data_IF_935556251657
#
_entry.id   IF_935556251657
#
_cell.length_a   1.000
_cell.length_b   1.000
_cell.length_c   1.000
_cell.angle_alpha   90.00
_cell.angle_beta   90.00
_cell.angle_gamma   90.00
#
_symmetry.space_group_name_H-M   'P 1'
#
loop_
_entity.id
_entity.type
_entity.pdbx_description
1 polymer ?
#
# COMPACT_ATOMS: atom_id res chain seq x y z
N UNK A 1 -9.12 1.80 -4.08
CA UNK A 1 -9.05 2.70 -2.77
C UNK A 1 -8.62 3.67 -2.60
N UNK A 2 -8.65 4.84 -2.83
CA UNK A 2 -7.92 6.46 -3.09
C UNK A 2 -6.33 6.04 -2.16
N UNK A 3 -5.57 6.48 -2.06
CA UNK A 3 -3.84 6.58 -1.51
C UNK A 3 -4.04 8.30 -1.01
N UNK A 4 -4.20 8.28 0.45
CA UNK A 4 -4.46 9.08 1.10
C UNK A 4 -3.12 9.98 1.35
N UNK A 5 -2.78 10.97 1.84
CA UNK A 5 -1.57 11.62 1.46
C UNK A 5 -0.96 11.58 3.42
N UNK A 6 -0.13 11.25 3.45
CA UNK A 6 0.63 11.20 5.29
C UNK A 6 0.01 9.99 5.54
N UNK A 7 -0.97 8.86 4.94
CA UNK A 7 -0.83 7.92 5.18
C UNK A 7 -0.44 6.85 5.33
N UNK A 8 -0.04 5.40 6.35
CA UNK A 8 0.63 4.71 6.20
C UNK A 8 -0.31 3.60 5.73
N UNK A 9 0.24 2.90 4.88
CA UNK A 9 0.08 1.62 4.27
C UNK A 9 0.76 0.18 4.48
N UNK A 10 0.75 -0.83 4.93
CA UNK A 10 1.13 -1.98 5.18
C UNK A 10 0.36 -3.05 4.07
N UNK A 11 1.59 -4.21 3.74
CA UNK A 11 1.64 -5.20 3.33
C UNK A 11 1.51 -6.22 4.44
N UNK A 12 0.51 -6.58 4.87
CA UNK A 12 0.73 -7.98 6.15
C UNK A 12 1.28 -9.28 5.60
N UNK A 13 1.68 -9.38 4.49
CA UNK A 13 2.11 -10.58 3.75
C UNK A 13 3.29 -10.55 3.30
N UNK A 14 3.67 -9.36 3.29
CA UNK A 14 5.27 -8.80 3.15
C UNK A 14 6.10 -7.95 3.98
N UNK A 15 5.34 -7.58 5.09
CA UNK A 15 5.93 -6.62 6.08
C UNK A 15 6.27 -5.34 5.55
N UNK A 16 5.88 -4.88 4.09
CA UNK A 16 6.44 -3.68 3.72
C UNK A 16 5.43 -2.93 4.19
N UNK A 17 6.11 -1.41 4.78
CA UNK A 17 5.31 -0.21 4.86
C UNK A 17 5.79 0.95 4.24
N UNK A 18 4.80 1.59 3.81
CA UNK A 18 4.92 2.67 2.89
C UNK A 18 4.20 3.35 3.13
N UNK A 19 4.40 5.31 3.23
CA UNK A 19 3.92 6.41 3.28
C UNK A 19 3.78 7.17 2.15
N UNK A 20 2.82 7.58 1.83
CA UNK A 20 2.05 8.08 1.11
C UNK A 20 2.08 9.53 0.83
N UNK A 21 3.34 9.88 0.08
CA UNK A 21 3.79 11.52 -0.34
C UNK A 21 3.04 11.90 -0.87
N UNK A 22 2.08 11.50 -1.94
CA UNK A 22 1.45 12.25 -2.92
C UNK A 22 -0.03 11.34 -3.42
N UNK A 23 -0.72 11.74 -2.76
CA UNK A 23 -2.27 11.02 -3.31
C UNK A 23 -3.19 11.15 -4.60
N UNK A 24 -3.71 10.57 -4.72
CA UNK A 24 -4.44 9.68 -5.83
C UNK A 24 -5.47 8.77 -5.62
N UNK A 25 -6.24 8.55 -6.63
CA UNK A 25 -7.47 7.82 -6.69
C UNK A 25 -7.15 6.39 -7.09
N UNK A 26 -5.96 6.15 -7.41
CA UNK A 26 -5.19 4.46 -7.60
C UNK A 26 -5.08 3.57 -6.11
N UNK A 27 -5.39 2.72 -6.67
CA UNK A 27 -5.32 1.18 -5.43
C UNK A 27 -4.45 1.06 -5.26
N UNK A 28 -3.22 1.03 -4.11
CA UNK A 28 -2.29 0.57 -3.41
C UNK A 28 -2.11 -0.96 -3.74
N UNK A 29 -1.21 -1.39 -4.04
CA UNK A 29 -1.03 -2.82 -4.64
C UNK A 29 0.91 -3.36 -4.01
N UNK A 30 0.92 -4.87 -3.98
CA UNK A 30 2.38 -5.28 -3.35
C UNK A 30 2.61 -6.13 -4.53
N UNK A 31 3.53 -5.74 -5.31
CA UNK A 31 3.66 -6.69 -6.62
C UNK A 31 4.71 -7.31 -6.27
N UNK A 32 5.58 -7.47 -4.89
CA UNK A 32 7.39 -8.21 -4.98
C UNK A 32 6.41 -9.91 -4.70
N UNK A 33 7.83 -10.49 -5.39
CA UNK A 33 7.24 -12.40 -5.57
C UNK A 33 6.87 -12.73 -4.65
N UNK A 34 6.74 -12.30 -3.09
CA UNK A 34 5.90 -12.81 -1.91
C UNK A 34 4.42 -12.48 -1.66
N UNK A 35 4.61 -11.20 -1.96
CA UNK A 35 3.34 -10.35 -1.95
C UNK A 35 2.09 -11.37 -2.80
N UNK A 36 2.38 -11.37 -4.41
CA UNK A 36 1.40 -12.02 -5.08
C UNK A 36 0.33 -10.62 -5.81
N UNK A 37 0.55 -9.57 -5.38
CA UNK A 37 -0.51 -8.79 -5.48
C UNK A 37 -1.46 -7.80 -4.81
N UNK A 38 -1.14 -8.60 -3.53
CA UNK A 38 -1.99 -8.05 -2.42
C UNK A 38 -2.52 -6.31 -2.29
N UNK A 39 -3.76 -6.20 -1.97
CA UNK A 39 -4.04 -5.29 -2.08
C UNK A 39 -3.32 -4.36 -0.34
N UNK A 40 -2.54 -2.96 -0.54
CA UNK A 40 -2.14 -2.86 0.67
C UNK A 40 -2.78 -1.70 1.66
N UNK A 41 -3.18 -1.83 2.85
CA UNK A 41 -4.29 -1.71 3.99
C UNK A 41 -3.39 -0.74 4.27
N UNK A 42 -4.73 0.60 4.73
CA UNK A 42 -3.90 1.70 5.29
C UNK A 42 -4.14 1.16 7.33
N UNK A 43 -3.16 1.46 7.62
CA UNK A 43 -2.59 1.43 9.13
C UNK A 43 -2.93 2.52 10.12
#
# INVERSE_FOLDING_TARGET
MANQMGKRYGCTSCGVEVVVTKAGEGTLTCSGGACNGAPMEQK
#
